data_IF_022877859905
#
_entry.id   IF_022877859905
#
_cell.length_a   1.000
_cell.length_b   1.000
_cell.length_c   1.000
_cell.angle_alpha   90.00
_cell.angle_beta   90.00
_cell.angle_gamma   90.00
#
_symmetry.space_group_name_H-M   'P 1'
#
loop_
_entity.id
_entity.type
_entity.pdbx_description
1 polymer ?
#
# COMPACT_ATOMS: atom_id res chain seq x y z
N UNK A 1 7.52 18.69 -7.77
CA UNK A 1 6.62 18.17 -6.33
C UNK A 1 8.37 17.48 -5.33
N UNK A 2 8.26 18.72 -4.51
CA UNK A 2 9.27 18.37 -3.33
C UNK A 2 8.86 17.75 -2.26
N UNK A 3 9.47 17.60 -0.89
CA UNK A 3 9.06 16.72 -0.35
C UNK A 3 9.55 17.48 1.02
N UNK A 4 8.68 17.83 2.36
CA UNK A 4 9.00 18.51 3.52
C UNK A 4 9.69 17.26 4.31
N UNK A 5 10.94 17.99 4.73
CA UNK A 5 11.70 17.67 6.28
C UNK A 5 10.83 18.32 7.49
N UNK A 6 10.45 18.00 8.59
CA UNK A 6 9.51 18.25 9.51
C UNK A 6 10.31 18.71 10.68
N UNK A 7 10.11 19.38 11.05
CA UNK A 7 10.51 19.90 12.51
C UNK A 7 10.08 19.20 13.73
N UNK A 8 10.76 18.59 14.69
CA UNK A 8 9.97 17.98 15.62
C UNK A 8 9.13 18.97 16.40
N UNK A 9 7.68 18.51 17.03
CA UNK A 9 7.05 17.22 16.39
C UNK A 9 6.35 16.97 15.65
N UNK A 10 6.29 17.60 14.21
CA UNK A 10 5.51 17.12 12.57
C UNK A 10 6.46 16.80 12.49
N UNK A 11 4.85 15.58 11.49
CA UNK A 11 4.88 14.82 10.26
C UNK A 11 3.95 15.10 9.33
N UNK A 12 4.90 14.05 8.11
CA UNK A 12 3.74 13.82 7.17
C UNK A 12 4.35 14.81 6.00
N UNK A 13 4.08 14.60 4.98
CA UNK A 13 4.73 14.98 3.09
C UNK A 13 4.78 16.47 3.41
N UNK A 14 3.74 17.29 4.17
CA UNK A 14 3.49 18.75 4.23
C UNK A 14 4.05 18.98 5.41
N UNK A 15 4.37 18.71 5.84
CA UNK A 15 4.09 19.09 7.94
C UNK A 15 3.01 19.73 8.59
N UNK A 16 1.86 18.97 7.87
CA UNK A 16 0.89 20.23 8.62
C UNK A 16 -0.60 19.62 6.84
N UNK A 17 -1.48 18.58 7.19
CA UNK A 17 -2.68 17.91 6.72
C UNK A 17 -3.60 19.29 6.46
N UNK A 18 -4.12 20.54 5.57
CA UNK A 18 -4.11 19.96 3.80
C UNK A 18 -3.64 21.60 2.92
N UNK A 19 -3.14 21.23 2.45
CA UNK A 19 -3.25 21.98 0.63
C UNK A 19 -2.20 23.24 0.64
N UNK A 20 -1.50 22.99 -0.32
CA UNK A 20 -0.11 23.39 -0.61
C UNK A 20 -0.31 25.41 -1.67
N UNK A 21 -0.14 26.15 -0.49
CA UNK A 21 -0.58 27.55 -1.19
C UNK A 21 0.80 27.99 -0.01
N UNK A 22 1.99 28.68 -0.64
CA UNK A 22 2.23 29.92 -0.48
C UNK A 22 3.86 29.98 0.59
N UNK A 23 4.19 28.74 1.23
CA UNK A 23 5.57 29.08 2.27
C UNK A 23 5.45 27.67 3.07
N UNK A 24 6.19 26.91 2.10
CA UNK A 24 6.44 25.38 1.92
C UNK A 24 6.71 24.82 3.33
N UNK A 25 5.55 23.52 3.46
CA UNK A 25 5.79 23.03 4.66
C UNK A 25 4.76 23.71 5.67
N UNK A 26 3.98 24.38 5.49
CA UNK A 26 3.24 25.02 6.76
C UNK A 26 3.83 25.89 7.21
N UNK A 27 5.41 26.07 7.34
CA UNK A 27 6.21 26.99 7.96
C UNK A 27 7.02 25.97 9.02
N UNK A 28 6.79 24.87 9.40
CA UNK A 28 7.05 23.82 10.37
C UNK A 28 8.17 22.52 9.75
N UNK A 29 8.72 23.38 8.34
CA UNK A 29 9.74 22.49 7.78
C UNK A 29 10.52 23.30 6.82
N UNK A 30 11.51 22.63 5.77
CA UNK A 30 11.95 22.51 5.05
C UNK A 30 11.64 21.85 3.80
N UNK A 31 11.41 22.70 2.39
CA UNK A 31 10.94 22.09 1.62
C UNK A 31 11.76 21.33 0.48
N UNK A 32 12.56 20.68 0.49
CA UNK A 32 13.61 19.76 -0.32
C UNK A 32 13.15 19.26 -1.98
N UNK A 33 13.77 19.83 -2.52
CA UNK A 33 13.77 19.42 -4.07
C UNK A 33 13.75 17.72 -4.10
N UNK A 34 12.62 17.22 -4.92
CA UNK A 34 12.57 15.81 -5.30
C UNK A 34 13.89 15.34 -5.35
N UNK A 35 14.68 14.30 -4.93
CA UNK A 35 15.34 13.24 -5.43
C UNK A 35 14.89 12.45 -6.24
N UNK A 36 16.18 11.93 -7.40
CA UNK A 36 15.74 11.31 -8.39
C UNK A 36 16.00 9.86 -8.19
N UNK A 37 14.69 9.23 -8.82
CA UNK A 37 14.56 8.09 -8.47
C UNK A 37 15.45 7.28 -7.58
N UNK A 38 15.07 6.70 -6.69
CA UNK A 38 15.53 5.88 -6.01
C UNK A 38 16.96 6.04 -4.96
N UNK A 39 16.52 7.55 -4.85
CA UNK A 39 17.74 8.43 -3.99
C UNK A 39 16.68 8.80 -2.63
N UNK A 40 17.62 9.38 -1.84
CA UNK A 40 16.94 10.00 -0.65
C UNK A 40 18.44 10.87 0.28
N UNK A 41 17.86 11.41 1.14
CA UNK A 41 18.50 12.21 1.73
C UNK A 41 18.20 13.94 1.22
N UNK A 42 19.01 15.09 2.42
CA UNK A 42 18.99 16.32 2.13
C UNK A 42 20.28 16.38 0.97
N UNK A 43 20.74 15.59 0.36
CA UNK A 43 21.93 15.70 -1.16
C UNK A 43 22.02 14.79 -1.82
N UNK A 44 20.61 13.86 -1.71
CA UNK A 44 20.09 12.98 -2.68
C UNK A 44 21.20 12.05 -2.97
N UNK A 45 22.25 11.59 -2.28
CA UNK A 45 23.43 10.64 -2.14
C UNK A 45 23.26 9.33 -1.88
N UNK A 46 22.08 8.93 -0.55
CA UNK A 46 21.63 7.78 -0.64
C UNK A 46 20.92 7.25 -1.15
N UNK A 47 21.12 5.73 -1.28
CA UNK A 47 20.39 5.29 -2.32
C UNK A 47 18.88 4.37 -1.33
N UNK A 48 18.36 4.22 -2.10
CA UNK A 48 16.81 3.20 -2.24
C UNK A 48 16.67 2.23 -2.59
N UNK A 49 16.66 1.28 -1.98
CA UNK A 49 16.27 -0.33 -2.62
C UNK A 49 14.96 -0.91 -1.67
N UNK A 50 14.39 -0.74 -2.97
CA UNK A 50 12.58 -1.17 -3.01
C UNK A 50 12.58 -1.81 -4.01
N UNK A 51 13.41 -2.51 -4.60
CA UNK A 51 13.57 -3.64 -5.65
C UNK A 51 12.22 -3.21 -6.86
N UNK A 52 12.09 -1.81 -7.05
CA UNK A 52 10.99 -2.01 -8.27
C UNK A 52 10.10 -2.30 -7.71
N UNK A 53 9.49 -2.60 -6.60
CA UNK A 53 8.32 -3.05 -6.16
C UNK A 53 7.91 -2.08 -4.97
N UNK A 54 8.29 -0.88 -5.34
CA UNK A 54 7.76 0.25 -4.04
C UNK A 54 8.32 1.47 -4.41
N UNK A 55 7.83 2.96 -3.56
CA UNK A 55 8.18 3.85 -3.88
C UNK A 55 8.99 4.25 -2.99
N UNK A 56 10.49 4.93 -3.12
CA UNK A 56 11.26 5.91 -2.14
C UNK A 56 10.91 6.79 -1.18
N UNK A 57 10.94 6.98 -0.20
CA UNK A 57 10.95 8.24 0.22
C UNK A 57 11.73 9.20 0.55
N UNK A 58 11.68 10.75 -0.23
CA UNK A 58 13.32 10.93 -0.68
C UNK A 58 13.71 11.58 0.78
N UNK A 59 12.93 11.82 1.80
CA UNK A 59 13.78 12.12 2.63
C UNK A 59 14.14 11.02 3.79
N UNK A 60 13.08 10.22 4.13
CA UNK A 60 13.93 9.54 4.96
C UNK A 60 14.79 8.06 4.50
N UNK A 61 14.24 7.80 3.09
CA UNK A 61 14.82 6.48 2.57
C UNK A 61 13.73 5.14 2.54
N UNK A 62 13.30 5.71 3.60
CA UNK A 62 11.74 4.42 3.86
C UNK A 62 10.88 4.33 2.21
N UNK A 63 10.79 2.68 1.95
CA UNK A 63 9.96 2.25 0.93
C UNK A 63 8.35 2.39 1.32
N UNK A 64 7.60 2.89 0.85
CA UNK A 64 6.03 2.81 0.50
C UNK A 64 5.89 1.43 -0.40
N UNK A 65 5.70 -0.08 -0.57
CA UNK A 65 5.69 -1.19 -1.42
C UNK A 65 4.61 -1.10 -2.08
N UNK A 66 4.09 -1.58 -3.44
CA UNK A 66 3.25 -2.08 -4.28
C UNK A 66 2.44 -2.98 -3.09
N UNK A 67 0.90 -2.80 -3.64
CA UNK A 67 0.24 -3.78 -3.30
C UNK A 67 0.55 -5.39 -3.67
N UNK A 68 0.41 -6.34 -3.05
CA UNK A 68 0.96 -7.22 -2.85
C UNK A 68 1.92 -7.72 -2.10
N UNK A 69 3.23 -6.80 -1.89
CA UNK A 69 4.63 -6.36 -1.46
C UNK A 69 4.36 -5.99 0.03
N UNK A 70 5.45 -6.11 1.13
CA UNK A 70 5.93 -5.43 2.35
C UNK A 70 7.59 -5.85 2.51
N UNK A 71 7.37 -5.22 3.67
CA UNK A 71 9.23 -5.24 4.33
C UNK A 71 9.65 -3.84 3.70
N UNK A 72 10.81 -3.67 4.76
CA UNK A 72 11.89 -2.52 4.49
C UNK A 72 12.11 -2.17 2.69
N UNK A 73 12.14 -3.48 2.04
CA UNK A 73 12.63 -2.81 0.63
C UNK A 73 11.46 -3.59 -0.03
N UNK A 74 10.36 -3.73 0.27
CA UNK A 74 9.27 -4.54 -0.54
C UNK A 74 9.58 -6.09 -1.35
N UNK A 75 10.78 -6.96 -0.76
CA UNK A 75 10.62 -8.13 -1.29
C UNK A 75 9.67 -9.04 -1.23
N UNK A 76 9.10 -8.85 0.26
CA UNK A 76 8.24 -9.91 0.72
C UNK A 76 6.85 -9.83 0.15
N UNK A 77 5.97 -10.98 -0.66
CA UNK A 77 5.12 -10.79 -0.84
C UNK A 77 4.05 -10.92 0.49
N UNK A 78 2.81 -10.53 0.23
CA UNK A 78 1.74 -10.65 1.35
C UNK A 78 1.68 -12.06 1.77
N UNK A 79 1.42 -12.32 2.98
CA UNK A 79 1.34 -13.56 4.00
C UNK A 79 -0.38 -13.78 3.57
N UNK A 80 -0.49 -15.08 3.72
CA UNK A 80 -2.21 -15.40 3.08
C UNK A 80 -2.96 -14.74 4.16
N UNK A 81 -4.18 -13.78 3.75
CA UNK A 81 -4.51 -13.54 4.34
C UNK A 81 -4.55 -11.81 4.89
N UNK A 82 -3.68 -11.28 4.23
CA UNK A 82 -3.39 -10.01 3.84
C UNK A 82 -3.43 -9.27 2.31
N UNK A 83 -3.65 -8.16 2.04
CA UNK A 83 -3.65 -7.77 1.00
C UNK A 83 -3.57 -5.85 0.44
N UNK A 84 -3.12 -5.59 -0.24
CA UNK A 84 -3.17 -3.77 -0.24
C UNK A 84 -1.04 -3.52 -0.45
N UNK A 85 -1.14 -2.12 -0.29
CA UNK A 85 -0.10 -1.48 -0.02
C UNK A 85 0.56 -2.29 1.25
N UNK A 86 1.62 -2.29 1.58
CA UNK A 86 2.48 -2.94 2.51
C UNK A 86 1.64 -4.10 3.43
N UNK A 87 0.46 -4.81 2.49
CA UNK A 87 -0.13 -5.35 3.15
C UNK A 87 -0.84 -5.26 4.03
N UNK A 88 -1.47 -3.90 4.08
CA UNK A 88 -1.94 -3.12 5.54
C UNK A 88 -3.29 -3.57 5.70
N UNK A 89 -3.73 -4.56 5.04
CA UNK A 89 -5.48 -4.65 4.92
C UNK A 89 -5.50 -6.27 4.88
N UNK A 90 -6.78 -6.31 5.47
CA UNK A 90 -6.79 -8.30 5.85
C UNK A 90 -8.14 -8.77 4.94
N UNK A 91 -7.92 -10.05 4.25
CA UNK A 91 -9.13 -10.21 3.51
C UNK A 91 -10.41 -10.94 4.64
N UNK A 92 -11.81 -10.86 3.55
CA UNK A 92 -12.36 -11.66 4.64
C UNK A 92 -11.98 -12.94 5.12
N UNK A 93 -12.26 -13.20 6.64
CA UNK A 93 -12.13 -14.22 7.46
C UNK A 93 -12.99 -15.16 7.52
N UNK A 94 -13.24 -16.64 7.39
CA UNK A 94 -12.06 -17.46 6.70
C UNK A 94 -11.75 -17.24 5.30
N UNK A 95 -10.60 -17.16 4.91
CA UNK A 95 -10.23 -16.73 3.05
C UNK A 95 -11.35 -16.74 2.37
N UNK A 96 -12.06 -15.76 2.21
CA UNK A 96 -12.95 -15.44 1.25
C UNK A 96 -14.25 -16.50 1.85
N UNK A 97 -14.92 -16.15 2.99
CA UNK A 97 -15.56 -17.21 3.66
C UNK A 97 -15.03 -18.80 3.66
N UNK A 98 -14.20 -19.08 3.29
CA UNK A 98 -13.86 -20.30 3.46
C UNK A 98 -13.75 -20.90 1.91
N UNK A 99 -14.42 -20.39 1.02
CA UNK A 99 -15.40 -20.76 -0.04
C UNK A 99 -14.35 -20.20 -1.14
N UNK A 100 -13.30 -19.74 -1.07
CA UNK A 100 -12.76 -18.80 -2.12
C UNK A 100 -10.98 -18.70 -1.78
N UNK A 101 -10.40 -18.03 -2.60
CA UNK A 101 -9.06 -17.45 -2.50
C UNK A 101 -8.95 -15.49 -2.31
N UNK A 102 -8.11 -14.52 -1.57
CA UNK A 102 -8.43 -13.42 -1.84
C UNK A 102 -6.67 -13.37 -2.74
N UNK A 103 -7.19 -12.21 -2.98
CA UNK A 103 -6.43 -11.48 -3.57
C UNK A 103 -5.62 -10.50 -3.29
N UNK A 104 -4.10 -11.14 -3.39
CA UNK A 104 -2.91 -9.90 -2.56
C UNK A 104 -3.12 -8.69 -2.51
N UNK A 105 -3.38 -8.49 -4.05
CA UNK A 105 -3.14 -6.86 -4.66
C UNK A 105 -4.18 -6.14 -4.41
N UNK A 106 -5.84 -6.68 -4.50
CA UNK A 106 -6.97 -5.65 -4.06
C UNK A 106 -7.99 -6.33 -3.03
N UNK A 107 -7.62 -7.32 -2.33
CA UNK A 107 -8.67 -8.00 -1.56
C UNK A 107 -9.95 -8.58 -2.39
N UNK A 108 -9.98 -8.78 -3.29
CA UNK A 108 -11.29 -9.01 -4.00
C UNK A 108 -11.16 -10.79 -4.39
N UNK A 109 -12.58 -11.56 -3.68
CA UNK A 109 -12.27 -12.98 -3.55
C UNK A 109 -12.30 -13.59 -5.06
N UNK A 110 -11.91 -14.64 -5.25
CA UNK A 110 -11.91 -15.55 -6.59
C UNK A 110 -12.68 -17.25 -5.82
N UNK A 111 -14.31 -16.84 -6.07
CA UNK A 111 -14.88 -18.21 -5.03
C UNK A 111 -14.81 -19.50 -6.25
N UNK A 112 -14.59 -20.52 -5.48
CA UNK A 112 -14.51 -21.64 -5.48
C UNK A 112 -15.87 -22.52 -6.14
N UNK A 113 -16.27 -23.57 -6.76
CA UNK A 113 -17.55 -23.92 -7.34
C UNK A 113 -18.37 -24.16 -6.76
N UNK A 114 -19.69 -23.32 -7.25
CA UNK A 114 -20.43 -23.37 -6.47
C UNK A 114 -20.69 -22.33 -5.59
N UNK A 115 -19.87 -21.37 -5.63
CA UNK A 115 -20.25 -19.91 -4.79
C UNK A 115 -19.85 -19.04 -5.44
N UNK A 116 -20.96 -17.38 -5.10
CA UNK A 116 -20.61 -16.41 -5.45
C UNK A 116 -20.84 -15.12 -4.27
N UNK A 117 -21.16 -14.27 -5.04
CA UNK A 117 -20.68 -13.23 -4.07
C UNK A 117 -19.51 -12.75 -3.82
N UNK A 118 -19.59 -10.92 -3.09
CA UNK A 118 -18.07 -10.61 -3.18
C UNK A 118 -16.95 -10.83 -1.92
N UNK A 119 -17.32 -11.64 -0.88
CA UNK A 119 -16.91 -12.68 0.16
C UNK A 119 -17.03 -14.44 0.19
N UNK A 120 -17.22 -14.30 -1.00
CA UNK A 120 -18.13 -15.69 -1.52
C UNK A 120 -18.83 -16.96 -0.48
N UNK A 121 -19.47 -16.12 -0.10
CA UNK A 121 -20.76 -16.34 1.17
C UNK A 121 -22.41 -16.97 0.41
N UNK A 122 -22.18 -16.75 -0.95
CA UNK A 122 -23.46 -17.35 -1.23
C UNK A 122 -23.77 -18.31 -2.52
N UNK A 123 -24.40 -19.77 -2.03
CA UNK A 123 -24.41 -21.09 -2.89
C UNK A 123 -25.12 -20.94 -4.21
N UNK A 124 -24.35 -20.88 -5.63
CA UNK A 124 -25.04 -21.18 -6.60
C UNK A 124 -25.59 -22.31 -6.49
N UNK A 125 -27.01 -22.29 -6.59
CA UNK A 125 -28.06 -23.53 -6.57
C UNK A 125 -27.79 -24.28 -7.50
N UNK A 126 -27.68 -25.32 -8.29
CA UNK A 126 -27.79 -25.35 -9.59
C UNK A 126 -29.36 -26.11 -9.34
N UNK A 127 -30.12 -25.82 -9.81
CA UNK A 127 -31.59 -26.14 -10.43
C UNK A 127 -30.98 -27.08 -10.75
N UNK A 128 -31.59 -28.43 -10.39
CA UNK A 128 -31.75 -29.67 -10.59
C UNK A 128 -33.29 -29.51 -11.01
N UNK A 129 -33.50 -29.45 -12.41
CA UNK A 129 -34.40 -29.86 -12.60
C UNK A 129 -34.58 -31.40 -12.84
N UNK A 130 -35.60 -31.37 -11.73
CA UNK A 130 -36.19 -32.75 -11.89
C UNK A 130 -37.08 -33.02 -12.98
N UNK A 131 -36.71 -33.42 -13.54
CA UNK A 131 -38.20 -33.46 -14.93
C UNK A 131 -38.73 -34.99 -14.51
#
# INVERSE_FOLDING_TARGET
MGACSCESPWTGDTCGSVNCSLTDCNGHGICMEACPRNRYGSDCRSYCYCYGRGHCHPVYGNCTCDTGYTGAHCWTKCKKGYYGVNCAQKCVYPDCSGNGHCSIVNGSCFCNKGWTGTSCNIILRHHHHHH
#
